data_IF_040008524876
#
_entry.id   IF_040008524876
#
_cell.length_a   1.000
_cell.length_b   1.000
_cell.length_c   1.000
_cell.angle_alpha   90.00
_cell.angle_beta   90.00
_cell.angle_gamma   90.00
#
_symmetry.space_group_name_H-M   'P 1'
#
loop_
_entity.id
_entity.type
_entity.pdbx_description
1 polymer ?
#
# COMPACT_ATOMS: atom_id res chain seq x y z
N UNK A 1 -28.70 3.04 -6.72
CA UNK A 1 -29.33 4.73 -6.42
C UNK A 1 -28.15 4.04 -5.46
N UNK A 2 -27.07 5.67 -5.55
CA UNK A 2 -26.13 5.86 -4.40
C UNK A 2 -26.57 7.03 -4.09
N UNK A 3 -26.49 6.83 -2.97
CA UNK A 3 -27.18 7.99 -1.99
C UNK A 3 -25.63 9.00 -2.15
N UNK A 4 -26.57 10.46 -2.48
CA UNK A 4 -26.31 11.76 -2.36
C UNK A 4 -25.61 12.31 -1.11
N UNK A 5 -24.27 12.48 -1.28
CA UNK A 5 -23.25 13.11 0.17
C UNK A 5 -24.19 14.51 0.64
N UNK A 6 -24.04 14.64 1.86
CA UNK A 6 -25.02 15.45 2.36
C UNK A 6 -23.85 16.75 2.35
N UNK A 7 -22.99 17.09 1.82
CA UNK A 7 -22.25 17.64 1.11
C UNK A 7 -22.60 18.03 0.09
N UNK A 8 -23.07 17.81 -1.20
CA UNK A 8 -23.23 18.12 -2.32
C UNK A 8 -25.11 18.58 -2.46
N UNK A 9 -25.70 17.64 -1.29
CA UNK A 9 -27.08 18.62 -0.96
C UNK A 9 -27.19 20.23 -0.34
N UNK A 10 -26.04 20.37 0.53
CA UNK A 10 -25.76 21.47 1.05
C UNK A 10 -25.88 22.59 -0.30
N UNK A 11 -24.53 21.97 -0.73
CA UNK A 11 -24.03 23.23 -2.06
C UNK A 11 -25.23 23.33 -3.32
N UNK A 12 -26.44 22.21 -2.83
CA UNK A 12 -27.30 22.54 -4.04
C UNK A 12 -28.68 23.17 -3.54
N UNK A 13 -28.75 23.16 -1.69
CA UNK A 13 -29.88 23.88 -1.71
C UNK A 13 -29.30 25.41 -1.71
N UNK A 14 -28.32 26.01 -1.30
CA UNK A 14 -27.88 27.14 -1.68
C UNK A 14 -27.82 27.74 -2.90
N UNK A 15 -28.14 26.79 -3.93
CA UNK A 15 -28.80 27.06 -5.35
C UNK A 15 -30.16 27.60 -5.09
N UNK A 16 -30.68 28.65 -4.19
CA UNK A 16 -31.76 29.34 -4.82
C UNK A 16 -32.62 29.15 -6.06
N UNK A 17 -33.37 28.16 -6.50
CA UNK A 17 -33.78 27.91 -7.34
C UNK A 17 -35.53 28.79 -7.97
N UNK A 18 -35.02 29.59 -8.28
CA UNK A 18 -36.33 30.97 -8.37
C UNK A 18 -36.92 30.39 -9.71
N UNK A 19 -37.85 29.58 -9.74
CA UNK A 19 -38.86 29.26 -10.82
C UNK A 19 -39.33 30.39 -11.76
N UNK A 20 -38.66 30.14 -13.05
CA UNK A 20 -39.04 31.17 -14.24
C UNK A 20 -37.90 31.97 -14.48
N UNK A 21 -36.60 31.42 -14.39
CA UNK A 21 -35.34 32.19 -15.09
C UNK A 21 -34.43 31.46 -15.24
N UNK A 22 -34.07 30.34 -16.25
CA UNK A 22 -33.10 29.99 -16.44
C UNK A 22 -31.82 30.22 -16.22
N UNK A 23 -31.34 31.33 -15.30
CA UNK A 23 -30.26 31.68 -14.30
C UNK A 23 -30.21 31.44 -12.72
N UNK A 24 -29.15 30.89 -12.91
CA UNK A 24 -28.75 30.64 -11.61
C UNK A 24 -27.85 30.77 -11.09
N UNK A 25 -27.77 31.61 -9.60
CA UNK A 25 -27.50 32.39 -8.76
C UNK A 25 -26.65 31.70 -7.72
N UNK A 26 -25.47 32.61 -7.43
CA UNK A 26 -24.00 32.20 -5.73
C UNK A 26 -23.79 32.82 -5.48
N UNK A 27 -24.29 33.41 -4.28
CA UNK A 27 -23.26 34.42 -3.05
C UNK A 27 -23.63 36.02 -4.38
N UNK A 28 -25.01 36.32 -5.15
CA UNK A 28 -24.60 37.74 -5.41
C UNK A 28 -24.41 37.67 -6.71
N UNK A 29 -23.71 36.79 -7.55
CA UNK A 29 -23.38 36.05 -8.78
C UNK A 29 -23.97 35.40 -9.74
N UNK A 30 -24.46 36.25 -10.77
CA UNK A 30 -25.68 35.25 -11.96
C UNK A 30 -24.10 33.78 -12.09
N UNK A 31 -24.73 33.04 -12.21
CA UNK A 31 -24.27 31.28 -12.67
C UNK A 31 -24.36 31.63 -13.81
N UNK A 32 -23.68 32.15 -15.02
CA UNK A 32 -23.90 31.60 -15.98
C UNK A 32 -23.68 30.57 -16.98
N UNK A 33 -24.30 29.72 -17.45
CA UNK A 33 -23.98 28.25 -17.94
C UNK A 33 -24.24 27.39 -17.21
N UNK A 34 -25.18 27.28 -16.47
CA UNK A 34 -25.37 26.08 -14.93
C UNK A 34 -25.35 24.55 -15.99
N UNK A 35 -26.09 24.70 -17.37
CA UNK A 35 -26.63 23.50 -17.89
C UNK A 35 -25.25 22.12 -17.54
N UNK A 36 -24.18 22.51 -17.74
CA UNK A 36 -22.82 21.69 -17.50
C UNK A 36 -22.04 21.69 -16.65
N UNK A 37 -22.22 22.57 -15.79
CA UNK A 37 -21.28 22.78 -14.53
C UNK A 37 -21.33 21.53 -13.76
N UNK A 38 -22.15 20.13 -13.71
CA UNK A 38 -21.95 18.96 -13.16
C UNK A 38 -21.30 17.81 -13.81
N UNK A 39 -21.40 18.05 -15.18
CA UNK A 39 -20.72 17.58 -16.20
C UNK A 39 -19.18 17.72 -15.85
N UNK A 40 -18.60 18.86 -16.66
CA UNK A 40 -17.49 19.34 -16.30
C UNK A 40 -17.13 19.09 -15.02
N UNK A 41 -17.59 19.30 -14.16
CA UNK A 41 -16.90 18.54 -12.92
C UNK A 41 -16.48 16.95 -12.44
N UNK A 42 -17.89 16.67 -12.78
CA UNK A 42 -17.60 14.91 -13.15
C UNK A 42 -16.17 14.58 -13.89
N UNK A 43 -16.01 15.44 -14.95
CA UNK A 43 -15.33 15.08 -15.99
C UNK A 43 -13.79 14.97 -15.41
N UNK A 44 -13.63 16.58 -14.71
CA UNK A 44 -12.42 16.94 -14.26
C UNK A 44 -11.94 16.32 -13.05
N UNK A 45 -12.88 15.50 -12.45
CA UNK A 45 -13.03 14.68 -11.33
C UNK A 45 -12.23 13.33 -11.83
N UNK A 46 -13.09 12.94 -12.81
CA UNK A 46 -12.54 11.33 -13.35
C UNK A 46 -11.42 11.71 -14.24
N UNK A 47 -11.01 12.98 -15.03
CA UNK A 47 -9.38 13.37 -15.46
C UNK A 47 -8.37 13.22 -14.08
N UNK A 48 -8.55 13.79 -13.31
CA UNK A 48 -7.83 13.82 -12.05
C UNK A 48 -7.47 12.62 -11.54
N UNK A 49 -8.55 11.67 -11.15
CA UNK A 49 -8.62 10.52 -10.49
C UNK A 49 -7.96 9.31 -11.15
N UNK A 50 -8.35 9.23 -12.62
CA UNK A 50 -7.58 8.62 -13.71
C UNK A 50 -5.49 8.75 -13.82
N UNK A 51 -5.26 10.48 -13.90
CA UNK A 51 -4.39 10.42 -13.31
C UNK A 51 -3.98 9.90 -12.35
N UNK A 52 -4.37 10.59 -11.28
CA UNK A 52 -3.52 9.96 -9.53
C UNK A 52 -3.67 8.45 -10.07
N UNK A 53 -4.45 7.86 -10.30
CA UNK A 53 -3.76 6.47 -10.18
C UNK A 53 -3.29 5.45 -11.46
N UNK A 54 -3.11 6.23 -12.56
CA UNK A 54 -1.92 6.31 -13.20
C UNK A 54 -0.41 6.54 -12.71
N UNK A 55 -0.04 7.64 -12.20
CA UNK A 55 0.93 7.90 -11.69
C UNK A 55 1.04 7.42 -10.65
N UNK A 56 0.27 6.57 -9.93
CA UNK A 56 0.48 5.45 -8.56
C UNK A 56 0.80 4.03 -8.96
N UNK A 57 0.02 4.08 -10.26
CA UNK A 57 1.17 2.34 -10.97
C UNK A 57 2.28 2.77 -11.30
N UNK A 58 2.79 3.87 -12.15
CA UNK A 58 3.87 3.76 -12.86
C UNK A 58 5.08 4.41 -11.09
N UNK A 59 4.70 5.01 -9.86
CA UNK A 59 5.61 5.14 -9.47
C UNK A 59 5.42 3.92 -8.45
N UNK A 60 4.63 2.68 -8.25
CA UNK A 60 4.80 1.55 -7.71
C UNK A 60 3.77 0.32 -8.58
N UNK A 61 4.84 -0.08 -9.55
CA UNK A 61 4.87 -0.94 -10.56
C UNK A 61 4.31 -2.57 -9.62
N UNK A 62 2.77 -2.58 -10.00
CA UNK A 62 2.16 -3.82 -8.99
C UNK A 62 3.13 -5.00 -8.89
N UNK A 63 4.32 -6.06 -9.34
CA UNK A 63 5.37 -5.99 -8.56
C UNK A 63 6.15 -5.56 -7.69
N UNK A 64 5.90 -4.22 -7.16
CA UNK A 64 7.11 -3.51 -5.91
C UNK A 64 5.71 -3.94 -4.46
N UNK A 65 4.24 -3.86 -5.22
CA UNK A 65 3.30 -3.94 -3.79
C UNK A 65 3.55 -5.24 -3.74
N UNK A 66 3.52 -5.95 -4.27
CA UNK A 66 3.59 -7.97 -4.39
C UNK A 66 4.92 -7.98 -3.51
N UNK A 67 5.86 -7.79 -3.34
CA UNK A 67 7.01 -8.21 -3.22
C UNK A 67 7.04 -6.96 -1.98
N UNK A 68 6.23 -6.00 -1.12
CA UNK A 68 5.72 -5.52 0.04
C UNK A 68 4.83 -6.13 0.95
N UNK A 69 3.72 -7.20 0.25
CA UNK A 69 3.07 -8.06 0.58
C UNK A 69 4.04 -8.89 1.36
N UNK A 70 4.41 -10.17 -0.09
CA UNK A 70 5.94 -10.38 0.83
C UNK A 70 6.90 -10.56 1.64
N UNK A 71 7.44 -9.30 2.18
CA UNK A 71 8.17 -8.61 3.04
C UNK A 71 7.23 -8.60 4.22
N UNK A 72 6.42 -8.01 4.16
CA UNK A 72 5.16 -8.18 5.25
C UNK A 72 4.84 -9.30 5.91
N UNK A 73 4.22 -9.95 5.18
CA UNK A 73 4.82 -11.51 5.66
C UNK A 73 5.55 -12.24 6.38
N UNK A 74 7.23 -12.38 5.43
CA UNK A 74 8.13 -12.86 6.36
C UNK A 74 8.96 -11.74 7.69
N UNK A 75 8.23 -10.97 7.60
CA UNK A 75 9.66 -9.81 8.72
C UNK A 75 8.46 -9.48 9.78
N UNK A 76 6.86 -9.35 9.39
CA UNK A 76 6.22 -9.06 10.84
C UNK A 76 5.97 -10.04 11.73
N UNK A 77 6.63 -10.33 12.45
CA UNK A 77 6.07 -10.89 14.00
C UNK A 77 5.13 -11.81 14.43
N UNK A 78 3.93 -10.16 14.29
CA UNK A 78 2.80 -10.46 14.22
C UNK A 78 1.61 -11.25 13.79
N UNK A 79 2.34 -11.48 12.10
CA UNK A 79 1.70 -12.36 11.10
C UNK A 79 1.92 -13.60 11.17
N UNK A 80 3.17 -14.11 12.01
CA UNK A 80 3.10 -15.56 12.05
C UNK A 80 1.81 -16.29 12.89
N UNK A 81 1.98 -17.14 12.54
CA UNK A 81 0.51 -18.72 12.95
C UNK A 81 1.22 -18.69 14.16
N UNK A 82 0.47 -19.12 15.10
CA UNK A 82 0.12 -19.83 16.67
C UNK A 82 0.16 -21.65 16.20
N UNK A 83 -0.01 -21.86 15.56
CA UNK A 83 -0.03 -23.50 15.37
C UNK A 83 1.74 -23.67 14.50
N UNK A 84 2.06 -24.27 15.24
CA UNK A 84 3.29 -25.42 14.82
C UNK A 84 3.12 -25.99 13.54
N UNK A 85 2.20 -26.63 12.70
CA UNK A 85 2.34 -27.07 11.80
C UNK A 85 1.71 -26.04 10.77
N UNK A 86 1.25 -24.83 11.14
CA UNK A 86 1.22 -23.92 10.00
C UNK A 86 1.96 -23.00 9.91
N UNK A 87 2.67 -23.13 10.97
CA UNK A 87 4.35 -21.67 10.92
C UNK A 87 4.86 -22.87 9.99
N UNK A 88 5.51 -23.95 10.03
CA UNK A 88 6.03 -24.74 9.02
C UNK A 88 5.70 -24.32 7.36
N UNK A 89 4.36 -24.03 7.14
CA UNK A 89 3.89 -23.74 5.71
C UNK A 89 3.79 -21.93 5.36
N UNK A 90 4.12 -20.91 6.38
CA UNK A 90 3.46 -19.66 6.37
C UNK A 90 5.19 -19.13 6.18
N UNK A 91 4.86 -18.47 5.04
CA UNK A 91 5.12 -17.41 4.37
C UNK A 91 6.30 -18.28 3.10
N UNK A 92 6.11 -19.67 2.39
CA UNK A 92 6.80 -20.15 1.76
C UNK A 92 6.80 -19.60 0.45
N UNK A 93 5.64 -19.45 -0.20
CA UNK A 93 5.15 -18.96 -1.46
C UNK A 93 5.81 -17.22 -1.38
N UNK A 94 5.89 -16.68 0.01
CA UNK A 94 6.49 -15.14 -0.73
C UNK A 94 7.65 -15.57 -0.37
N UNK A 95 8.66 -16.03 0.62
CA UNK A 95 9.41 -16.61 -0.05
C UNK A 95 10.36 -16.89 -0.77
N UNK A 96 9.67 -17.56 -1.74
CA UNK A 96 10.17 -18.21 -3.05
C UNK A 96 10.27 -17.02 -4.15
N UNK A 97 9.10 -16.40 -3.97
CA UNK A 97 8.68 -14.99 -4.67
C UNK A 97 10.20 -13.84 -4.51
N UNK A 98 10.49 -13.72 -3.21
CA UNK A 98 11.64 -12.68 -2.32
C UNK A 98 12.91 -13.33 -3.68
N UNK A 99 13.21 -14.64 -3.14
CA UNK A 99 14.20 -15.21 -3.66
C UNK A 99 14.46 -15.33 -4.71
N UNK A 100 13.17 -16.14 -5.54
CA UNK A 100 13.31 -15.57 -7.18
C UNK A 100 13.74 -14.11 -7.74
N UNK A 101 12.84 -12.91 -7.04
CA UNK A 101 13.23 -11.47 -7.39
C UNK A 101 14.73 -10.67 -7.14
N UNK A 102 14.95 -11.12 -6.10
CA UNK A 102 16.46 -10.97 -5.58
C UNK A 102 17.67 -12.20 -5.95
N UNK A 103 17.64 -13.19 -6.87
CA UNK A 103 18.27 -14.46 -7.15
C UNK A 103 19.79 -13.75 -7.26
N UNK A 104 20.00 -12.49 -7.62
CA UNK A 104 21.35 -12.25 -7.94
C UNK A 104 22.40 -11.48 -6.64
N UNK A 105 21.63 -11.65 -5.92
CA UNK A 105 21.95 -10.56 -4.36
C UNK A 105 21.74 -11.94 -3.05
N UNK A 106 20.70 -12.51 -3.62
CA UNK A 106 20.64 -13.75 -2.21
C UNK A 106 21.36 -14.97 -2.87
N UNK A 107 21.30 -15.94 -1.86
CA UNK A 107 21.34 -17.29 -1.57
C UNK A 107 20.32 -18.01 -1.16
N UNK A 108 19.53 -18.49 -2.80
CA UNK A 108 18.28 -19.04 -2.50
C UNK A 108 18.37 -19.83 -1.66
N UNK A 109 19.32 -21.40 -1.75
CA UNK A 109 18.82 -22.65 -1.29
C UNK A 109 19.64 -22.05 0.38
N UNK A 110 20.31 -21.72 0.46
CA UNK A 110 20.90 -21.31 2.16
C UNK A 110 19.62 -20.57 2.49
N UNK A 111 18.72 -19.31 2.33
CA UNK A 111 17.70 -18.48 2.65
C UNK A 111 16.17 -19.49 2.76
N UNK A 112 15.92 -20.33 1.74
CA UNK A 112 14.96 -21.44 2.24
C UNK A 112 15.49 -22.44 3.10
N UNK A 113 16.63 -22.87 2.90
CA UNK A 113 17.03 -24.23 3.86
C UNK A 113 16.93 -23.67 5.71
N UNK A 114 17.40 -22.04 5.84
CA UNK A 114 17.09 -21.48 7.13
C UNK A 114 16.04 -21.17 8.03
N UNK A 115 15.32 -20.70 6.52
CA UNK A 115 13.72 -19.84 7.08
C UNK A 115 12.68 -20.56 8.04
N UNK A 116 12.81 -21.76 8.21
CA UNK A 116 12.44 -22.51 9.04
C UNK A 116 12.99 -22.03 10.76
N UNK A 117 14.49 -22.21 10.92
CA UNK A 117 14.89 -21.82 12.38
C UNK A 117 14.77 -20.27 12.22
N UNK A 118 14.75 -19.43 11.49
CA UNK A 118 14.84 -17.78 11.06
C UNK A 118 13.10 -17.63 11.61
N UNK A 119 11.70 -18.19 10.85
CA UNK A 119 10.44 -18.63 11.79
C UNK A 119 10.57 -18.16 13.04
N UNK A 120 11.56 -19.04 13.82
CA UNK A 120 11.25 -19.17 15.39
C UNK A 120 12.00 -17.93 15.89
N UNK A 121 12.95 -17.57 14.86
CA UNK A 121 13.43 -16.41 15.67
C UNK A 121 12.19 -15.13 15.88
N UNK A 122 12.40 -15.07 14.35
CA UNK A 122 10.50 -14.22 14.26
C UNK A 122 10.01 -14.63 15.61
N UNK A 123 9.85 -15.17 15.94
CA UNK A 123 8.44 -15.77 17.10
C UNK A 123 8.81 -15.08 18.19
N UNK A 124 9.90 -15.59 18.78
CA UNK A 124 10.82 -14.21 19.59
C UNK A 124 10.42 -12.95 19.97
N UNK A 125 10.44 -12.21 18.95
CA UNK A 125 10.16 -10.56 18.62
C UNK A 125 8.64 -10.83 18.58
N UNK A 126 7.46 -11.94 18.79
CA UNK A 126 6.02 -11.45 18.74
C UNK A 126 5.63 -10.05 19.06
N UNK A 127 6.13 -9.12 19.71
CA UNK A 127 5.84 -8.01 20.44
C UNK A 127 6.01 -6.65 19.27
N UNK A 128 7.39 -6.73 18.58
CA UNK A 128 8.06 -5.92 17.59
C UNK A 128 6.46 -5.92 16.38
N UNK A 129 6.78 -4.70 16.20
CA UNK A 129 6.04 -4.70 14.68
C UNK A 129 7.53 -4.98 13.43
N UNK A 130 6.94 -4.71 11.96
CA UNK A 130 7.95 -4.79 11.14
C UNK A 130 9.26 -4.08 11.18
N UNK A 131 9.34 -2.67 11.13
CA UNK A 131 10.04 -1.49 11.16
C UNK A 131 11.16 -1.75 12.44
N UNK A 132 10.56 -2.78 14.00
CA UNK A 132 11.46 -2.49 14.82
C UNK A 132 12.07 -3.93 14.87
N UNK A 133 11.32 -5.04 14.24
CA UNK A 133 11.65 -6.32 14.23
C UNK A 133 13.60 -6.41 12.70
N UNK A 134 12.99 -5.57 11.59
CA UNK A 134 14.02 -5.58 10.63
C UNK A 134 15.37 -4.70 11.25
N UNK A 135 14.85 -3.90 11.89
CA UNK A 135 16.07 -3.21 12.50
C UNK A 135 16.98 -3.72 13.66
N UNK A 136 16.25 -4.75 14.38
CA UNK A 136 17.05 -5.71 15.26
C UNK A 136 17.92 -6.87 14.41
N UNK A 137 17.20 -7.20 13.13
CA UNK A 137 17.88 -7.77 12.84
C UNK A 137 19.27 -7.72 12.23
N UNK A 138 19.02 -6.93 11.49
CA UNK A 138 19.96 -5.88 10.75
C UNK A 138 21.50 -5.79 11.94
N UNK A 139 20.86 -5.62 12.50
CA UNK A 139 22.25 -5.07 13.61
C UNK A 139 22.80 -6.35 14.48
N UNK A 140 21.85 -7.35 14.89
CA UNK A 140 22.30 -8.38 15.76
C UNK A 140 22.68 -10.14 15.00
N UNK A 141 21.85 -9.65 14.13
CA UNK A 141 21.95 -11.25 12.80
C UNK A 141 23.08 -11.36 11.37
N UNK A 142 23.16 -10.46 11.30
CA UNK A 142 24.27 -10.34 10.11
C UNK A 142 25.33 -11.79 9.81
N UNK A 143 25.10 -11.95 10.77
CA UNK A 143 26.08 -13.54 10.50
C UNK A 143 25.51 -14.63 10.58
N UNK A 144 24.52 -14.97 11.34
CA UNK A 144 23.56 -15.96 11.50
C UNK A 144 22.20 -16.25 10.60
N UNK A 145 22.06 -15.08 9.57
CA UNK A 145 20.64 -14.71 8.79
C UNK A 145 21.17 -14.10 7.84
N UNK A 146 22.08 -14.07 6.88
CA UNK A 146 22.48 -13.02 6.07
C UNK A 146 21.80 -12.39 4.87
N UNK A 147 21.20 -14.06 4.56
CA UNK A 147 20.31 -13.20 3.74
C UNK A 147 18.83 -12.61 4.00
N UNK A 148 18.58 -12.99 5.09
CA UNK A 148 17.37 -12.40 6.14
C UNK A 148 17.68 -11.17 5.71
N UNK A 149 19.09 -10.80 6.70
CA UNK A 149 19.67 -9.26 6.50
C UNK A 149 19.61 -8.50 5.63
N UNK A 150 20.14 -9.13 4.29
CA UNK A 150 19.62 -8.49 2.65
C UNK A 150 18.48 -8.03 2.77
N UNK A 151 17.53 -9.11 2.53
CA UNK A 151 16.10 -8.59 2.44
C UNK A 151 15.48 -8.15 3.13
N UNK A 152 16.05 -7.32 4.49
CA UNK A 152 15.60 -7.05 5.50
C UNK A 152 16.12 -5.56 5.42
N UNK A 153 17.34 -5.12 4.52
CA UNK A 153 18.11 -4.02 3.80
C UNK A 153 17.35 -3.73 2.62
N UNK A 154 16.85 -4.64 1.82
CA UNK A 154 16.06 -4.23 0.53
C UNK A 154 15.21 -3.55 1.11
N UNK A 155 14.43 -3.89 2.13
CA UNK A 155 13.22 -3.72 2.68
C UNK A 155 13.00 -2.41 2.73
N UNK A 156 13.69 -1.91 3.00
CA UNK A 156 13.93 -0.36 3.77
C UNK A 156 14.49 0.38 2.78
N UNK A 157 14.87 0.31 1.99
CA UNK A 157 15.19 0.64 0.60
C UNK A 157 14.11 0.44 -0.67
N UNK A 158 13.75 -0.12 -0.69
CA UNK A 158 12.37 -0.48 -1.90
C UNK A 158 11.42 0.81 -1.56
N UNK A 159 10.95 1.76 -3.01
CA UNK A 159 10.88 2.98 -2.73
C UNK A 159 9.20 2.77 -2.33
N UNK A 160 9.19 2.61 -1.18
CA UNK A 160 8.08 4.23 -0.48
C UNK A 160 8.80 4.97 -0.93
N UNK A 161 8.90 5.86 -2.30
CA UNK A 161 8.86 6.94 -3.03
C UNK A 161 8.29 7.58 -2.58
N UNK A 162 9.09 8.61 -1.70
CA UNK A 162 8.08 9.72 -0.21
C UNK A 162 7.60 10.64 -1.69
N UNK A 163 6.12 10.86 -1.54
CA UNK A 163 5.91 11.96 -2.49
C UNK A 163 6.13 13.07 -1.41
N UNK A 164 7.09 13.98 -2.34
CA UNK A 164 7.57 15.35 -1.92
C UNK A 164 5.52 16.22 -2.19
#
# INVERSE_FOLDING_TARGET
MIDGSPTVNRVLADLGDVPGTGKNWYKGVEIADNNNLRTRFNSVRRGYLNQLINNLHDRFPEDDLELLECFDVIFNPRRLPDDVRELGKHGIQQLNKLCHHFETVLDSDRCKNQFLQFKHLLRSYRALNFEQFTSTLIHEYKHVHPDFVQLALISLVIPVASAP
#
